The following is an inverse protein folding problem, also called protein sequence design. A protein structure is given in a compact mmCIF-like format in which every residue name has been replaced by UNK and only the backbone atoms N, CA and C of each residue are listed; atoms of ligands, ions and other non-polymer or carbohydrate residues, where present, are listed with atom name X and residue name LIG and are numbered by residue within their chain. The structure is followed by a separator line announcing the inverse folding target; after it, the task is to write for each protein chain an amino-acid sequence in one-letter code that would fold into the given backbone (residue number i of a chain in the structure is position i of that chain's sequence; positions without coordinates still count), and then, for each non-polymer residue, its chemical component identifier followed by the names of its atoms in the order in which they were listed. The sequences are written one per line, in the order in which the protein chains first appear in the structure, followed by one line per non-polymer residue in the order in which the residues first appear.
data_IF_514015545232
#
_entry.id   IF_514015545232
#
_cell.length_a   1.000
_cell.length_b   1.000
_cell.length_c   1.000
_cell.angle_alpha   90.00
_cell.angle_beta   90.00
_cell.angle_gamma   90.00
#
_symmetry.space_group_name_H-M   'P 1'
#
loop_
_entity.id
_entity.type
_entity.pdbx_description
1 polymer ?
#
# COMPACT_ATOMS: atom_id res chain seq x y z
N UNK A 1 -9.25 5.33 -23.49
CA UNK A 1 -7.80 5.23 -23.82
C UNK A 1 -7.63 3.85 -24.85
N UNK A 2 -6.68 3.82 -25.97
CA UNK A 2 -6.25 2.69 -27.00
C UNK A 2 -5.54 1.36 -26.12
N UNK A 3 -5.62 0.32 -26.45
CA UNK A 3 -4.82 -0.91 -26.18
C UNK A 3 -3.00 0.02 -26.32
N UNK A 4 -2.41 0.61 -27.03
CA UNK A 4 -1.33 0.94 -27.05
C UNK A 4 -0.99 1.79 -25.25
N UNK A 5 -2.08 2.78 -25.33
CA UNK A 5 -1.77 3.79 -23.95
C UNK A 5 -2.06 2.82 -22.73
N UNK A 6 -2.85 1.84 -23.11
CA UNK A 6 -3.27 0.75 -21.65
C UNK A 6 -1.99 0.19 -21.15
N UNK A 7 -1.30 -0.54 -22.27
CA UNK A 7 -0.30 -1.16 -22.00
C UNK A 7 0.63 -0.60 -21.18
N UNK A 8 0.99 0.75 -21.87
CA UNK A 8 2.11 1.55 -21.26
C UNK A 8 1.76 1.89 -20.01
N UNK A 9 0.54 2.57 -19.50
CA UNK A 9 -0.27 2.64 -18.50
C UNK A 9 -0.26 1.56 -17.48
N UNK A 10 0.48 0.33 -18.26
CA UNK A 10 0.66 -1.01 -16.59
C UNK A 10 1.92 -0.86 -17.14
N UNK A 11 2.69 -0.53 -17.61
CA UNK A 11 4.39 -0.55 -17.61
C UNK A 11 4.62 0.25 -16.50
N UNK A 12 4.28 1.18 -16.83
CA UNK A 12 4.56 2.24 -15.50
C UNK A 12 4.00 1.80 -14.23
N UNK A 13 2.63 1.18 -14.06
CA UNK A 13 2.40 1.01 -12.81
C UNK A 13 3.61 -0.51 -12.07
N UNK A 14 3.77 -1.41 -13.26
CA UNK A 14 4.51 -2.18 -12.84
C UNK A 14 6.26 -2.08 -12.67
N UNK A 15 6.45 -0.71 -12.97
CA UNK A 15 7.62 -0.28 -13.18
C UNK A 15 7.84 0.59 -11.09
N UNK A 16 6.55 0.91 -11.25
CA UNK A 16 6.04 1.84 -10.02
C UNK A 16 6.09 0.80 -8.73
N UNK A 17 5.38 -0.38 -8.49
CA UNK A 17 5.13 -1.33 -7.84
C UNK A 17 6.51 -1.87 -7.48
N UNK A 18 7.39 -2.41 -8.31
CA UNK A 18 9.27 -2.80 -7.81
C UNK A 18 9.36 -2.26 -7.02
N UNK A 19 9.85 -0.82 -7.96
CA UNK A 19 10.56 0.22 -6.95
C UNK A 19 10.23 0.69 -5.97
N UNK A 20 8.74 0.80 -5.52
CA UNK A 20 8.46 0.61 -4.08
C UNK A 20 8.45 -0.35 -3.37
N UNK A 21 8.23 -1.48 -3.57
CA UNK A 21 8.58 -2.72 -3.08
C UNK A 21 10.03 -2.37 -2.53
N UNK A 22 11.41 -2.69 -3.50
CA UNK A 22 12.82 -2.77 -3.39
C UNK A 22 13.06 -1.16 -2.09
N UNK A 23 12.06 0.10 -2.55
CA UNK A 23 12.45 0.68 -1.18
C UNK A 23 12.09 0.28 0.42
N UNK A 24 11.01 -0.15 0.29
CA UNK A 24 10.31 -0.88 1.67
C UNK A 24 10.77 -1.89 2.47
N UNK A 25 11.71 -2.52 1.24
CA UNK A 25 12.45 -3.70 1.45
C UNK A 25 13.91 -3.33 2.19
N UNK A 26 14.36 -2.03 1.60
CA UNK A 26 15.29 -1.44 2.23
C UNK A 26 15.81 -0.81 3.20
N UNK A 27 14.49 -0.17 3.51
CA UNK A 27 14.20 0.32 4.76
C UNK A 27 13.93 -0.52 6.06
N UNK A 28 12.81 -1.49 5.82
CA UNK A 28 12.79 -2.94 6.65
C UNK A 28 13.96 -3.14 7.21
N UNK A 29 14.85 -3.64 6.41
CA UNK A 29 16.69 -3.90 6.53
C UNK A 29 17.20 -3.13 7.39
N UNK A 30 17.08 -1.79 6.91
CA UNK A 30 18.08 -0.68 7.80
C UNK A 30 17.46 -0.24 9.09
N UNK A 31 15.80 -0.22 9.26
CA UNK A 31 15.42 0.74 10.99
C UNK A 31 15.42 -0.65 11.62
N UNK A 32 15.91 -0.03 13.00
CA UNK A 32 16.05 -0.48 14.48
C UNK A 32 14.65 -0.78 14.89
N UNK A 33 13.69 -0.02 14.74
CA UNK A 33 12.35 0.54 15.16
C UNK A 33 11.30 -1.13 14.67
N UNK A 34 10.64 -2.02 15.33
CA UNK A 34 10.48 -2.98 15.01
C UNK A 34 8.67 -2.79 14.03
N UNK A 35 8.31 -1.83 14.66
CA UNK A 35 7.13 -1.14 14.01
C UNK A 35 7.37 -0.86 12.32
N UNK A 36 8.31 -0.11 12.34
CA UNK A 36 8.64 0.38 10.79
C UNK A 36 9.29 -0.96 10.56
N UNK A 37 10.00 -1.97 10.73
CA UNK A 37 10.30 -3.12 10.21
C UNK A 37 9.28 -3.75 9.62
N UNK A 38 8.13 -4.15 10.71
CA UNK A 38 7.05 -5.11 10.41
C UNK A 38 6.18 -4.55 9.23
N UNK A 39 6.19 -3.20 9.75
CA UNK A 39 5.24 -2.23 8.30
C UNK A 39 5.91 -2.24 7.16
N UNK A 40 7.36 -1.82 7.14
CA UNK A 40 7.92 -1.88 5.48
C UNK A 40 7.95 -3.34 5.22
N UNK A 41 8.10 -4.81 5.91
CA UNK A 41 7.73 -5.47 5.51
C UNK A 41 6.77 -5.89 4.72
N UNK A 42 5.82 -5.67 5.61
CA UNK A 42 3.97 -6.28 4.82
C UNK A 42 3.45 -5.40 4.08
N UNK A 43 4.52 -3.98 3.61
CA UNK A 43 4.01 -3.44 2.58
C UNK A 43 4.83 -3.95 1.10
N UNK A 44 6.08 -4.25 1.70
CA UNK A 44 6.45 -4.84 0.37
C UNK A 44 6.05 -6.21 -0.14
N UNK A 45 5.47 -7.12 0.78
CA UNK A 45 4.99 -8.11 0.38
C UNK A 45 3.69 -7.96 -0.53
N UNK A 46 3.05 -7.25 0.00
CA UNK A 46 1.54 -6.46 -0.81
C UNK A 46 1.23 -6.20 -1.84
N UNK A 47 3.01 -4.94 -1.90
CA UNK A 47 3.33 -4.77 -3.66
C UNK A 47 4.00 -5.68 -4.37
N UNK A 48 4.26 -6.92 -4.07
CA UNK A 48 4.72 -8.02 -4.60
C UNK A 48 3.34 -8.62 -5.26
N UNK A 49 2.45 -8.70 -4.59
CA UNK A 49 1.28 -8.92 -5.13
C UNK A 49 0.08 -8.30 -6.22
N UNK A 50 0.74 -7.39 -5.76
CA UNK A 50 -0.28 -6.03 -6.63
C UNK A 50 0.32 -6.22 -8.14
N UNK A 51 2.03 -6.19 -7.84
CA UNK A 51 3.02 -6.63 -9.57
C UNK A 51 2.77 -7.94 -10.07
N UNK A 52 2.07 -9.15 -9.43
CA UNK A 52 2.14 -9.70 -9.87
C UNK A 52 0.55 -9.90 -10.45
N UNK A 53 -0.77 -8.66 -10.30
CA UNK A 53 -2.09 -8.92 -10.68
C UNK A 53 -1.38 -8.06 -11.72
N UNK A 54 -0.71 -6.78 -11.96
CA UNK A 54 -0.33 -6.06 -12.69
C UNK A 54 0.39 -7.01 -14.16
N UNK A 55 1.03 -7.74 -13.69
CA UNK A 55 1.75 -8.41 -14.92
C UNK A 55 0.59 -9.56 -15.21
N UNK A 56 -0.13 -10.23 -14.87
CA UNK A 56 -1.32 -11.19 -15.07
C UNK A 56 -2.29 -10.41 -16.66
N UNK A 57 -2.63 -8.76 -15.65
CA UNK A 57 -3.31 -8.04 -16.84
C UNK A 57 -2.80 -7.54 -18.15
N UNK A 58 -1.56 -7.13 -17.40
CA UNK A 58 -0.44 -6.62 -18.73
C UNK A 58 -0.41 -7.93 -19.95
N UNK A 59 0.06 -9.22 -19.68
CA UNK A 59 0.21 -10.53 -20.73
C UNK A 59 -0.93 -10.72 -21.37
N UNK A 60 -1.94 -10.40 -21.10
CA UNK A 60 -3.70 -10.60 -21.56
C UNK A 60 -3.92 -9.21 -22.31
N UNK A 61 -3.87 -8.11 -22.22
CA UNK A 61 -3.96 -7.33 -22.80
C UNK A 61 -2.41 -7.15 -24.01
N UNK A 62 -1.76 -7.07 -23.90
CA UNK A 62 -1.15 -7.71 -24.93
C UNK A 62 -1.40 -8.68 -26.01
N UNK A 63 -1.91 -9.70 -25.80
CA UNK A 63 -2.87 -10.79 -26.44
C UNK A 63 -4.22 -10.25 -26.86
N UNK A 64 -4.46 -8.99 -26.74
CA UNK A 64 -5.74 -8.90 -27.63
C UNK A 64 -6.52 -9.33 -26.38
N UNK A 65 -6.50 -10.35 -25.56
CA UNK A 65 -7.68 -11.23 -24.69
C UNK A 65 -8.49 -10.12 -24.42
N UNK A 66 -10.08 -10.60 -24.55
CA UNK A 66 -11.19 -9.33 -23.75
C UNK A 66 -10.44 -9.91 -22.07
N UNK A 67 -10.70 -9.19 -21.35
CA UNK A 67 -10.84 -9.12 -19.79
C UNK A 67 -11.25 -10.51 -18.92
N UNK A 68 -10.46 -11.31 -18.78
CA UNK A 68 -10.82 -12.71 -18.53
C UNK A 68 -11.78 -12.58 -17.25
N UNK A 69 -12.68 -13.59 -17.26
CA UNK A 69 -13.62 -13.98 -16.25
C UNK A 69 -13.10 -15.02 -15.08
N UNK A 70 -11.83 -15.26 -15.47
CA UNK A 70 -11.33 -16.22 -14.50
C UNK A 70 -9.88 -15.25 -13.93
N UNK A 71 -9.38 -13.98 -13.86
CA UNK A 71 -8.53 -13.65 -13.17
C UNK A 71 -9.40 -13.14 -12.22
N UNK A 72 -9.33 -13.56 -11.00
CA UNK A 72 -9.84 -13.06 -9.71
C UNK A 72 -9.39 -11.76 -9.72
N UNK A 73 -10.27 -10.99 -9.67
CA UNK A 73 -10.24 -9.60 -9.53
C UNK A 73 -10.29 -9.35 -7.61
N UNK A 74 -9.79 -10.40 -6.82
CA UNK A 74 -9.28 -10.53 -5.76
C UNK A 74 -8.01 -10.38 -5.34
N UNK A 75 -7.40 -9.13 -5.38
CA UNK A 75 -6.05 -8.73 -4.50
C UNK A 75 -6.92 -8.38 -3.04
N UNK A 76 -5.86 -9.09 -2.51
CA UNK A 76 -6.44 -9.11 -0.85
C UNK A 76 -6.53 -7.82 -0.45
N UNK A 77 -6.72 -7.52 0.23
CA UNK A 77 -6.89 -6.43 0.81
C UNK A 77 -5.86 -6.04 2.18
N UNK A 78 -5.91 -4.89 2.61
CA UNK A 78 -4.13 -4.85 2.98
C UNK A 78 -4.69 -5.47 4.79
N UNK A 79 -3.44 -5.73 5.36
CA UNK A 79 -3.52 -6.11 6.61
C UNK A 79 -2.51 -5.28 7.45
N UNK A 80 -1.84 -4.40 7.08
CA UNK A 80 -0.50 -3.70 7.28
C UNK A 80 -1.07 -2.73 8.79
N UNK A 81 -2.73 -2.51 8.79
CA UNK A 81 -2.82 -1.77 10.06
C UNK A 81 -2.57 -2.67 11.39
N UNK A 82 -3.04 -3.82 11.01
CA UNK A 82 -3.16 -5.01 12.02
C UNK A 82 -1.65 -5.26 12.48
N UNK A 83 -0.91 -5.67 11.74
CA UNK A 83 0.63 -5.39 11.83
C UNK A 83 1.43 -4.46 12.58
N UNK A 84 0.97 -3.22 12.16
CA UNK A 84 1.16 -1.76 12.80
C UNK A 84 0.89 -2.09 14.72
N UNK A 85 -0.64 -2.34 14.68
CA UNK A 85 -1.23 -2.33 15.99
C UNK A 85 -0.38 -4.00 16.78
N UNK A 86 -0.06 -4.98 16.29
CA UNK A 86 0.63 -5.85 16.97
C UNK A 86 2.23 -5.98 16.89
N UNK A 87 2.56 -4.89 16.58
CA UNK A 87 4.51 -4.97 16.86
C UNK A 87 3.92 -3.50 17.67
N UNK A 88 2.99 -2.66 17.92
CA UNK A 88 2.89 -1.55 19.11
C UNK A 88 2.58 -2.46 20.50
N UNK A 89 1.91 -3.20 20.03
CA UNK A 89 1.60 -4.02 21.46
C UNK A 89 3.03 -4.57 21.70
N UNK A 90 3.62 -5.12 20.95
CA UNK A 90 4.88 -6.03 21.67
C UNK A 90 5.83 -5.10 22.45
N UNK A 91 5.67 -4.23 21.86
CA UNK A 91 6.86 -3.23 22.28
C UNK A 91 6.08 -2.96 23.91
N UNK A 92 7.58 -3.13 24.57
CA UNK A 92 7.92 -2.99 26.39
C UNK A 92 8.05 -2.46 26.63
N UNK A 93 8.88 -1.25 25.49
CA UNK A 93 9.26 0.43 25.77
C UNK A 93 8.84 1.26 24.36
N UNK A 94 7.95 3.13 24.78
CA UNK A 94 7.69 3.35 23.61
C UNK A 94 9.50 4.35 22.75
N UNK A 95 9.67 3.37 21.82
CA UNK A 95 10.78 4.16 21.17
C UNK A 95 10.40 4.52 20.21
N UNK A 96 10.69 6.25 20.14
CA UNK A 96 10.25 6.99 19.00
C UNK A 96 11.30 6.58 18.33
N UNK A 97 10.62 6.65 16.68
CA UNK A 97 11.89 6.44 15.52
C UNK A 97 12.40 7.56 15.05
N UNK A 98 13.81 7.47 14.49
CA UNK A 98 14.86 8.18 14.07
C UNK A 98 14.70 8.78 12.84
N UNK A 99 15.39 10.11 12.84
CA UNK A 99 15.34 11.36 11.97
C UNK A 99 14.88 10.38 10.44
N UNK A 100 15.83 9.08 10.00
CA UNK A 100 16.02 8.64 8.75
C UNK A 100 14.35 7.44 8.74
N UNK A 101 14.26 7.40 9.67
CA UNK A 101 12.90 6.52 9.93
C UNK A 101 11.63 7.18 9.47
N UNK A 102 11.40 7.74 10.08
CA UNK A 102 10.61 9.01 9.86
C UNK A 102 10.20 9.72 8.15
N UNK A 103 11.88 9.99 7.96
CA UNK A 103 11.66 10.47 6.55
C UNK A 103 11.11 9.20 5.16
N UNK A 104 11.53 8.15 5.58
CA UNK A 104 11.73 7.41 4.79
C UNK A 104 9.50 7.05 5.37
N UNK A 105 9.04 7.11 6.29
CA UNK A 105 7.75 7.13 6.20
C UNK A 105 7.13 7.81 5.45
N UNK A 106 7.73 9.21 5.58
CA UNK A 106 6.64 10.49 4.98
C UNK A 106 7.21 10.53 3.72
N UNK A 107 8.47 9.52 2.53
CA UNK A 107 8.36 9.35 1.37
C UNK A 107 8.00 8.35 0.87
N UNK A 108 7.17 7.27 1.71
CA UNK A 108 6.15 6.08 1.68
C UNK A 108 4.87 7.07 1.58
N UNK A 109 4.14 7.59 2.50
CA UNK A 109 3.35 7.65 2.87
C UNK A 109 2.88 8.97 1.00
N UNK A 110 3.91 9.70 0.73
CA UNK A 110 3.55 10.28 -0.76
C UNK A 110 3.49 9.41 -1.90
N UNK A 111 4.39 8.23 -1.99
CA UNK A 111 4.31 6.70 -2.90
C UNK A 111 2.86 6.30 -3.05
N UNK A 112 2.48 6.08 -1.64
CA UNK A 112 1.24 5.60 -1.58
C UNK A 112 -0.28 6.78 -1.89
N UNK A 113 -0.36 7.24 -1.91
CA UNK A 113 -1.21 8.83 -1.87
C UNK A 113 -0.78 9.19 -4.13
N UNK A 114 0.31 9.02 -4.44
CA UNK A 114 0.66 9.22 -5.63
C UNK A 114 0.16 7.86 -6.52
N UNK A 115 -0.07 5.91 -5.65
CA UNK A 115 -0.24 4.96 -6.44
C UNK A 115 -2.10 5.41 -5.90
N UNK A 116 -2.26 5.49 -5.37
CA UNK A 116 -4.25 5.85 -5.27
C UNK A 116 -4.49 6.80 -6.78
N UNK A 117 -3.95 7.95 -6.77
CA UNK A 117 -4.38 8.97 -7.51
C UNK A 117 -4.08 8.50 -9.03
N UNK A 118 -3.13 7.43 -9.28
CA UNK A 118 -2.84 6.72 -10.50
C UNK A 118 -3.65 5.79 -11.04
N UNK A 119 -4.41 5.11 -9.87
CA UNK A 119 -4.74 3.75 -10.38
C UNK A 119 -6.74 4.25 -10.20
N UNK A 120 -6.70 5.13 -9.40
CA UNK A 120 -8.16 5.90 -9.69
C UNK A 120 -8.30 6.86 -11.33
N UNK A 121 -7.02 7.63 -11.52
CA UNK A 121 -6.96 7.76 -12.98
C UNK A 121 -7.47 6.58 -14.62
N UNK A 122 -6.49 5.66 -13.85
CA UNK A 122 -6.33 4.31 -15.17
C UNK A 122 -7.95 3.97 -14.95
N UNK A 123 -8.77 3.73 -13.38
CA UNK A 123 -10.13 3.11 -13.56
C UNK A 123 -11.29 3.96 -14.48
N UNK A 124 -10.93 5.32 -14.18
CA UNK A 124 -11.66 6.64 -14.57
C UNK A 124 -11.39 6.32 -16.52
N UNK A 125 -10.17 5.66 -16.84
CA UNK A 125 -10.20 5.84 -18.07
C UNK A 125 -10.27 4.78 -18.79
N UNK A 126 -10.55 3.43 -18.13
CA UNK A 126 -11.00 2.26 -19.12
C UNK A 126 -13.08 2.37 -18.88
N UNK A 127 -13.25 1.83 -19.89
CA UNK A 127 -14.63 1.61 -20.58
C UNK A 127 -15.18 0.06 -19.58
N UNK A 128 -14.33 -0.69 -19.85
CA UNK A 128 -14.70 -2.06 -19.20
C UNK A 128 -14.92 -1.98 -17.36
N UNK A 129 -16.23 -2.58 -17.19
CA UNK A 129 -16.84 -2.82 -15.74
C UNK A 129 -15.37 -3.46 -15.16
N UNK A 130 -15.08 -4.48 -15.74
CA UNK A 130 -14.18 -5.42 -14.57
C UNK A 130 -13.29 -4.69 -14.54
N UNK A 131 -12.52 -4.04 -15.77
CA UNK A 131 -11.20 -3.00 -15.10
C UNK A 131 -11.36 -2.26 -14.47
N UNK A 132 -12.40 -1.77 -14.33
CA UNK A 132 -12.69 -0.56 -13.62
C UNK A 132 -12.79 -0.53 -12.16
N UNK A 133 -13.08 -1.97 -12.05
CA UNK A 133 -13.65 -2.38 -10.62
C UNK A 133 -12.26 -3.00 -9.84
N UNK A 134 -11.28 -3.19 -10.72
CA UNK A 134 -10.06 -3.72 -10.63
C UNK A 134 -9.63 -2.67 -10.09
N UNK A 135 -9.13 -1.47 -10.91
CA UNK A 135 -8.41 -0.28 -10.75
C UNK A 135 -8.90 0.44 -9.48
N UNK A 136 -10.00 0.05 -9.12
CA UNK A 136 -10.83 1.03 -8.20
C UNK A 136 -10.37 0.20 -6.91
N UNK A 137 -10.09 -1.37 -6.98
CA UNK A 137 -9.71 -2.30 -5.40
C UNK A 137 -8.55 -1.31 -5.63
N UNK A 138 -7.41 -1.38 -6.75
CA UNK A 138 -5.94 -0.70 -6.25
C UNK A 138 -5.72 0.01 -5.84
N UNK A 139 -6.71 1.88 -6.03
CA UNK A 139 -6.96 2.66 -5.71
C UNK A 139 -7.52 2.50 -4.18
N UNK A 140 -8.16 1.77 -3.57
CA UNK A 140 -8.60 1.39 -1.96
C UNK A 140 -7.67 1.15 -1.35
N UNK A 141 -6.83 0.20 -1.92
CA UNK A 141 -5.45 -0.69 -1.55
C UNK A 141 -4.68 0.30 -0.82
N UNK A 142 -4.14 1.30 -1.73
CA UNK A 142 -3.45 2.06 -1.44
C UNK A 142 -3.53 3.29 -0.95
N UNK A 143 -5.17 3.70 -0.83
CA UNK A 143 -5.65 4.47 0.18
C UNK A 143 -5.58 3.78 1.87
N UNK A 144 -5.60 2.58 1.80
CA UNK A 144 -5.62 1.95 2.98
C UNK A 144 -4.05 2.00 3.35
N UNK A 145 -2.81 1.54 2.66
CA UNK A 145 -1.65 2.00 3.15
C UNK A 145 -1.16 3.30 3.41
N UNK A 146 -1.85 4.59 2.56
CA UNK A 146 -1.76 5.72 3.35
C UNK A 146 -2.04 6.18 4.46
N UNK A 147 -3.17 5.60 4.59
CA UNK A 147 -3.94 5.94 5.82
C UNK A 147 -2.88 5.12 7.40
N UNK A 148 -2.53 3.69 7.16
CA UNK A 148 -2.09 2.88 7.80
C UNK A 148 -0.61 3.82 8.38
N UNK A 149 0.03 4.35 7.02
CA UNK A 149 1.36 4.92 7.34
C UNK A 149 1.12 6.40 7.66
N UNK A 150 0.21 6.78 7.92
CA UNK A 150 0.14 7.73 8.81
C UNK A 150 -0.85 7.90 10.18
N UNK A 151 -1.52 6.92 10.47
CA UNK A 151 -1.00 6.19 11.87
C UNK A 151 0.37 6.01 12.39
N UNK A 152 0.98 5.50 11.50
CA UNK A 152 2.17 4.68 11.70
C UNK A 152 3.63 6.15 12.43
N UNK A 153 3.16 7.40 11.19
CA UNK A 153 4.00 8.57 11.12
C UNK A 153 3.49 8.93 12.74
N UNK A 154 2.40 9.15 13.12
CA UNK A 154 1.84 9.41 14.27
C UNK A 154 2.18 8.69 15.42
N UNK A 155 2.17 7.10 15.53
CA UNK A 155 2.53 6.03 16.60
C UNK A 155 4.09 6.74 17.11
N UNK A 156 4.91 6.59 15.56
CA UNK A 156 6.12 6.82 15.65
C UNK A 156 7.04 7.76 15.93
N UNK A 157 6.37 9.27 15.61
CA UNK A 157 6.49 10.64 16.77
C UNK A 157 6.20 10.79 17.87
N UNK A 158 4.75 10.63 18.20
CA UNK A 158 4.66 10.64 19.20
C UNK A 158 3.46 9.50 19.91
N UNK A 159 4.46 8.39 20.04
CA UNK A 159 3.54 7.14 21.05
C UNK A 159 2.53 7.56 22.22
N UNK A 160 2.86 8.54 22.97
CA UNK A 160 1.90 8.86 24.47
C UNK A 160 0.94 9.34 24.02
N UNK A 161 0.23 10.43 22.52
CA UNK A 161 -0.73 10.83 22.59
C UNK A 161 -1.21 9.84 21.76
N UNK A 162 -0.52 8.59 20.85
CA UNK A 162 -1.46 8.10 19.98
C UNK A 162 -1.96 6.90 20.66
N UNK A 163 -1.69 6.40 21.96
CA UNK A 163 -2.21 5.56 22.75
C UNK A 163 -3.24 6.21 23.73
N UNK A 164 -3.17 7.69 23.75
CA UNK A 164 -4.05 8.13 24.39
C UNK A 164 -5.59 8.29 23.64
N UNK A 165 -5.09 8.08 22.55
CA UNK A 165 -6.26 8.35 21.17
C UNK A 165 -6.99 7.29 21.17
N UNK A 166 -6.54 6.18 21.05
CA UNK A 166 -7.17 4.51 20.75
C UNK A 166 -7.40 4.22 21.99
N UNK A 167 -6.87 4.60 23.64
CA UNK A 167 -7.98 3.93 24.64
C UNK A 167 -8.89 4.85 24.84
N UNK A 168 -9.31 6.32 24.45
CA UNK A 168 -10.84 7.30 24.32
C UNK A 168 -11.77 6.06 23.39
N UNK A 169 -11.20 5.99 21.82
CA UNK A 169 -12.16 5.56 21.15
C UNK A 169 -12.78 4.02 21.49
N UNK A 170 -11.94 3.45 22.38
CA UNK A 170 -12.49 2.28 23.27
C UNK A 170 -13.31 2.59 24.24
N UNK A 171 -13.43 3.37 24.72
CA UNK A 171 -13.97 4.06 26.32
C UNK A 171 -16.07 4.58 25.53
N UNK A 172 -15.42 4.94 24.15
CA UNK A 172 -16.69 5.88 23.50
C UNK A 172 -17.33 4.97 22.53
N UNK A 173 -17.03 3.77 22.36
CA UNK A 173 -17.88 2.66 21.51
C UNK A 173 -18.70 1.84 22.61
N UNK A 174 -19.08 2.20 23.59
CA UNK A 174 -20.17 0.81 24.50
C UNK A 174 -21.40 1.35 24.02
#
# INVERSE_FOLDING_TARGET
MDTKERLNALQVALNTEMRERAFYLNHAARTTNPVGQAMFRQIADEELEHYQRLQELHKKWEKQEKWPETVPLQVKGTVVKDVIAEAARSLKQQRQADADDLEAIRTAIRFEEEGARNYAKLRDAVADPRERQFFSLMAQIENEHFLSLKDAEELLTDPESWYRKKEHHVLDGG
#
